data_IF_791033609527
#
_entry.id   IF_791033609527
#
_cell.length_a   1.000
_cell.length_b   1.000
_cell.length_c   1.000
_cell.angle_alpha   90.00
_cell.angle_beta   90.00
_cell.angle_gamma   90.00
#
_symmetry.space_group_name_H-M   'P 1'
#
loop_
_entity.id
_entity.type
_entity.pdbx_description
1 polymer ?
#
# COMPACT_ATOMS: atom_id res chain seq x y z
N UNK A 1 3.01 -6.97 13.30
CA UNK A 1 2.02 -7.79 12.28
C UNK A 1 2.90 -8.48 11.53
N UNK A 2 4.22 -7.99 11.43
CA UNK A 2 5.13 -9.34 10.45
C UNK A 2 5.40 -10.62 10.90
N UNK A 3 5.19 -10.85 12.35
CA UNK A 3 5.43 -12.11 13.09
C UNK A 3 4.34 -13.09 13.58
N UNK A 4 3.41 -11.92 13.08
CA UNK A 4 1.60 -12.92 13.33
C UNK A 4 1.22 -13.99 12.31
N UNK A 5 0.90 -15.12 12.53
CA UNK A 5 0.77 -16.82 11.92
C UNK A 5 -0.88 -15.71 11.23
N UNK A 6 -1.23 -14.97 11.70
CA UNK A 6 -2.62 -14.53 10.48
C UNK A 6 -2.67 -13.14 10.55
N UNK A 7 -3.35 -12.65 9.18
CA UNK A 7 -3.62 -11.07 9.10
C UNK A 7 -4.83 -10.48 9.51
N UNK A 8 -5.05 -9.73 9.90
CA UNK A 8 -6.49 -9.19 9.95
C UNK A 8 -7.00 -8.51 8.86
N UNK A 9 -8.24 -9.06 8.21
CA UNK A 9 -8.58 -9.09 6.78
C UNK A 9 -9.70 -7.25 7.10
N UNK A 10 -8.64 -6.44 6.10
CA UNK A 10 -9.09 -5.17 6.37
C UNK A 10 -9.63 -4.71 5.25
N UNK A 11 -11.02 -4.46 4.99
CA UNK A 11 -11.32 -4.48 3.51
C UNK A 11 -11.49 -3.09 2.87
N UNK A 12 -10.57 -2.30 3.49
CA UNK A 12 -10.17 -0.66 2.59
C UNK A 12 -9.21 -1.18 1.82
N UNK A 13 -9.67 -0.26 0.83
CA UNK A 13 -9.08 0.10 -0.21
C UNK A 13 -8.00 1.14 -0.74
N UNK A 14 -6.54 0.87 -1.15
CA UNK A 14 -5.43 1.85 -0.43
C UNK A 14 -4.67 1.99 -1.80
N UNK A 15 -4.23 3.21 -2.50
CA UNK A 15 -3.38 3.49 -3.42
C UNK A 15 -1.92 3.15 -2.85
N UNK A 16 -1.29 2.78 -4.02
CA UNK A 16 0.37 2.03 -3.23
C UNK A 16 0.96 3.18 -4.52
N UNK A 17 2.47 3.12 -4.48
CA UNK A 17 3.17 3.34 -5.01
C UNK A 17 4.57 2.94 -4.49
N UNK A 18 5.48 2.51 -5.67
CA UNK A 18 7.02 2.20 -4.70
C UNK A 18 7.46 2.97 -5.39
N UNK A 19 8.90 2.74 -3.96
CA UNK A 19 10.08 3.57 -4.25
C UNK A 19 10.74 4.19 -5.19
N UNK A 20 10.77 2.99 -6.04
CA UNK A 20 11.80 3.15 -7.54
C UNK A 20 10.42 3.95 -8.77
N UNK A 21 9.34 4.04 -8.44
CA UNK A 21 8.70 4.59 -9.23
C UNK A 21 8.01 6.12 -8.54
N UNK A 22 7.98 6.06 -7.44
CA UNK A 22 8.23 8.16 -6.55
C UNK A 22 9.40 8.67 -6.95
N UNK A 23 10.78 7.69 -6.76
CA UNK A 23 11.86 8.47 -7.49
C UNK A 23 11.86 8.83 -9.03
N UNK A 24 11.40 7.76 -9.72
CA UNK A 24 11.18 8.17 -11.01
C UNK A 24 10.55 9.30 -11.72
N UNK A 25 9.14 9.45 -10.58
CA UNK A 25 8.18 10.27 -10.70
C UNK A 25 8.49 11.62 -10.02
N UNK A 26 9.65 11.72 -9.26
CA UNK A 26 10.33 12.90 -8.77
C UNK A 26 10.99 13.61 -9.80
N UNK A 27 12.05 12.56 -10.47
CA UNK A 27 12.82 12.69 -11.35
C UNK A 27 11.92 13.00 -12.87
N UNK A 28 11.03 12.81 -13.24
CA UNK A 28 9.78 13.56 -14.25
C UNK A 28 9.96 14.85 -14.03
N UNK A 29 9.24 15.06 -12.93
CA UNK A 29 8.80 16.33 -12.40
C UNK A 29 9.74 17.31 -12.34
N UNK A 30 10.87 17.08 -12.08
CA UNK A 30 12.54 17.47 -12.18
C UNK A 30 12.69 18.27 -14.03
N UNK A 31 12.37 17.64 -14.39
CA UNK A 31 12.80 17.62 -16.01
C UNK A 31 11.63 18.43 -16.67
N UNK A 32 10.53 18.52 -16.12
CA UNK A 32 9.28 19.33 -16.81
C UNK A 32 10.23 21.33 -16.74
N UNK A 33 9.99 21.67 -18.16
CA UNK A 33 9.87 23.35 -17.84
C UNK A 33 9.48 23.91 -16.79
N UNK A 34 7.95 23.25 -16.10
CA UNK A 34 7.34 24.51 -15.37
C UNK A 34 6.19 23.42 -14.93
N UNK A 35 6.41 23.63 -13.66
CA UNK A 35 5.39 22.53 -12.47
C UNK A 35 4.38 23.60 -12.58
N UNK A 36 2.91 23.23 -12.41
CA UNK A 36 1.56 24.11 -12.55
C UNK A 36 0.57 23.66 -11.19
N UNK A 37 0.95 22.58 -10.86
CA UNK A 37 0.30 22.20 -9.72
C UNK A 37 0.44 21.48 -9.38
N UNK A 38 0.23 21.12 -8.25
CA UNK A 38 0.16 19.54 -7.18
C UNK A 38 0.14 18.04 -7.66
N UNK A 39 0.49 17.58 -7.85
CA UNK A 39 0.82 16.40 -8.19
C UNK A 39 0.73 15.32 -7.08
N UNK A 40 -0.63 14.23 -7.38
CA UNK A 40 -0.67 12.93 -6.36
C UNK A 40 -0.49 11.55 -7.19
N UNK A 41 0.97 11.20 -7.00
CA UNK A 41 1.24 9.96 -7.56
C UNK A 41 1.07 8.43 -7.22
N UNK A 42 0.48 7.69 -7.84
CA UNK A 42 -0.24 5.99 -6.95
C UNK A 42 0.03 5.62 -8.47
N UNK A 43 0.66 3.86 -8.48
CA UNK A 43 -0.15 3.08 -9.06
C UNK A 43 -1.45 3.42 -10.00
N UNK A 44 -1.93 2.55 -10.79
CA UNK A 44 -3.21 2.68 -11.56
C UNK A 44 -4.14 2.24 -10.67
N UNK A 45 -4.62 1.13 -9.89
CA UNK A 45 -5.27 0.24 -9.60
C UNK A 45 -5.40 -0.20 -8.26
N UNK A 46 -6.10 0.91 -6.84
CA UNK A 46 -5.81 0.61 -5.66
C UNK A 46 -6.19 -0.79 -5.00
N UNK A 47 -5.52 -1.20 -3.95
CA UNK A 47 -5.88 -2.80 -3.58
C UNK A 47 -6.17 -2.78 -2.10
N UNK A 48 -7.12 -3.46 -2.37
CA UNK A 48 -7.30 -3.68 -0.61
C UNK A 48 -6.12 -4.31 0.11
N UNK A 49 -6.54 -4.07 1.75
CA UNK A 49 -5.28 -4.51 2.84
C UNK A 49 -5.15 -5.85 2.47
N UNK A 50 -6.43 -7.01 2.42
CA UNK A 50 -6.37 -8.25 2.26
C UNK A 50 -5.44 -8.47 1.21
N UNK A 51 -5.32 -8.15 -0.21
CA UNK A 51 -4.46 -8.09 -1.08
C UNK A 51 -3.00 -7.94 -1.02
N UNK A 52 -3.09 -6.42 0.08
CA UNK A 52 -1.87 -6.59 0.38
C UNK A 52 -0.61 -7.47 1.18
N UNK A 53 -1.31 -8.04 2.23
CA UNK A 53 -1.05 -9.26 3.00
C UNK A 53 -0.41 -10.21 1.81
N UNK A 54 -1.81 -10.54 1.13
CA UNK A 54 -1.70 -11.78 0.73
C UNK A 54 -0.46 -11.55 -0.48
N UNK A 55 -0.52 -10.51 -1.08
CA UNK A 55 1.06 -10.09 -2.25
C UNK A 55 2.04 -10.39 -1.12
N UNK A 56 2.30 -9.74 -0.09
CA UNK A 56 3.63 -9.60 0.37
C UNK A 56 3.86 -10.90 0.93
N UNK A 57 2.89 -11.72 1.75
CA UNK A 57 3.44 -12.82 2.38
C UNK A 57 3.79 -13.74 1.45
N UNK A 58 3.15 -13.43 0.09
CA UNK A 58 3.93 -14.88 -1.34
C UNK A 58 5.19 -14.36 -1.15
N UNK A 59 5.46 -13.03 -1.61
CA UNK A 59 7.20 -12.81 -1.29
C UNK A 59 7.96 -13.49 -0.25
N UNK A 60 7.57 -13.75 1.07
CA UNK A 60 7.78 -14.39 2.20
C UNK A 60 7.87 -15.87 1.83
N UNK A 61 7.84 -16.54 1.31
CA UNK A 61 7.19 -18.24 0.84
C UNK A 61 6.20 -18.51 2.20
N UNK A 62 5.18 -17.40 2.58
CA UNK A 62 4.31 -18.01 3.42
C UNK A 62 3.09 -18.05 3.02
N UNK A 63 2.16 -18.47 3.51
CA UNK A 63 0.25 -18.92 3.25
C UNK A 63 -0.11 -17.38 3.41
N UNK A 64 -1.26 -16.95 3.01
CA UNK A 64 -2.22 -15.89 3.47
C UNK A 64 -2.59 -15.75 4.58
N UNK A 65 -3.66 -16.61 4.55
CA UNK A 65 -3.35 -16.91 6.27
C UNK A 65 -4.41 -15.75 7.04
N UNK A 66 -5.38 -15.23 6.40
CA UNK A 66 -6.36 -14.46 6.81
C UNK A 66 -7.61 -14.96 7.98
N UNK A 67 -7.41 -13.99 9.26
CA UNK A 67 -8.49 -14.75 10.20
C UNK A 67 -9.76 -13.65 9.74
N UNK A 68 -10.83 -14.44 9.65
CA UNK A 68 -12.47 -13.78 8.99
C UNK A 68 -12.41 -13.12 10.40
N UNK A 69 -12.34 -11.85 10.93
CA UNK A 69 -12.16 -10.76 11.83
C UNK A 69 -12.96 -9.40 11.81
N UNK A 70 -14.59 -9.41 11.85
CA UNK A 70 -15.08 -8.08 12.44
C UNK A 70 -14.84 -7.00 12.22
N UNK A 71 -14.57 -6.23 11.15
CA UNK A 71 -13.63 -5.16 11.03
C UNK A 71 -14.63 -3.69 12.57
N UNK A 72 -15.86 -4.56 13.00
CA UNK A 72 -16.43 -3.65 14.26
C UNK A 72 -15.69 -3.99 15.11
N UNK A 73 -15.00 -5.32 15.26
CA UNK A 73 -14.51 -5.96 16.87
C UNK A 73 -13.23 -5.27 16.70
N UNK A 74 -12.28 -5.25 15.90
CA UNK A 74 -10.68 -4.86 15.26
C UNK A 74 -10.84 -2.96 16.31
N UNK A 75 -11.83 -2.61 15.46
CA UNK A 75 -11.97 -1.02 16.28
C UNK A 75 -12.15 -0.71 17.78
N UNK A 76 -13.45 -1.22 17.68
CA UNK A 76 -13.41 -1.17 19.85
C UNK A 76 -12.08 -2.14 20.18
N UNK A 77 -11.61 -2.92 20.00
CA UNK A 77 -10.33 -3.58 20.69
C UNK A 77 -8.80 -2.57 20.48
N UNK A 78 -9.25 -1.43 19.59
CA UNK A 78 -8.04 -0.75 19.13
C UNK A 78 -8.17 0.69 19.87
N UNK A 79 -9.69 0.66 20.01
CA UNK A 79 -9.90 1.93 20.89
C UNK A 79 -9.55 1.57 22.42
N UNK A 80 -10.03 0.19 23.25
CA UNK A 80 -9.98 -0.15 24.53
C UNK A 80 -8.32 -0.28 24.83
N UNK A 81 -7.75 -0.27 23.77
CA UNK A 81 -6.07 -0.48 23.78
C UNK A 81 -5.68 1.05 23.58
N UNK A 82 -5.89 1.52 23.47
CA UNK A 82 -5.85 3.26 23.45
C UNK A 82 -5.32 3.49 22.28
N UNK A 83 -5.23 2.91 21.17
CA UNK A 83 -4.93 3.23 19.91
C UNK A 83 -5.66 3.58 18.73
N UNK A 84 -6.85 3.96 19.17
CA UNK A 84 -8.05 4.20 18.38
C UNK A 84 -7.52 5.66 17.57
N UNK A 85 -6.79 6.38 17.01
CA UNK A 85 -6.14 7.11 16.29
C UNK A 85 -5.28 6.45 15.14
N UNK A 86 -4.81 5.67 15.79
CA UNK A 86 -3.77 4.92 14.92
C UNK A 86 -4.65 3.69 13.93
N UNK A 87 -5.43 3.28 14.77
CA UNK A 87 -6.26 2.47 13.79
C UNK A 87 -7.25 3.17 12.95
N UNK A 88 -7.54 4.52 13.25
CA UNK A 88 -8.36 5.14 12.18
C UNK A 88 -8.08 4.98 10.86
N UNK A 89 -6.57 5.40 10.50
CA UNK A 89 -6.17 5.38 9.56
C UNK A 89 -6.08 4.31 8.63
N UNK A 90 -5.99 3.16 9.09
CA UNK A 90 -5.82 1.51 8.59
C UNK A 90 -7.09 1.25 8.56
N UNK A 91 -7.81 1.77 9.15
CA UNK A 91 -9.94 1.19 8.66
C UNK A 91 -10.36 2.57 7.32
N UNK A 92 -9.37 3.43 7.10
CA UNK A 92 -10.12 4.64 6.34
C UNK A 92 -9.75 4.07 4.56
N UNK A 93 -10.09 4.02 3.40
CA UNK A 93 -9.97 4.26 2.16
C UNK A 93 -8.95 5.63 2.18
N UNK A 94 -8.03 4.77 1.69
CA UNK A 94 -7.13 6.25 1.19
C UNK A 94 -6.41 6.19 -0.51
N UNK A 95 -7.46 6.04 -1.32
CA UNK A 95 -7.31 6.65 -2.81
C UNK A 95 -6.78 7.88 -3.45
N UNK A 96 -5.90 7.84 -4.15
CA UNK A 96 -5.14 8.86 -4.57
C UNK A 96 -5.53 9.05 -5.88
N UNK A 97 -6.06 10.16 -6.80
CA UNK A 97 -6.21 10.56 -7.97
C UNK A 97 -4.91 11.30 -8.45
N UNK A 98 -4.56 10.14 -9.36
CA UNK A 98 -2.86 10.68 -9.77
C UNK A 98 -3.02 10.71 -11.88
N UNK A 99 -4.35 11.05 -12.00
CA UNK A 99 -4.60 11.42 -13.84
C UNK A 99 -4.41 12.92 -13.92
N UNK A 100 -4.03 14.08 -13.46
CA UNK A 100 -3.28 14.77 -13.59
C UNK A 100 -1.69 14.88 -14.01
N UNK A 101 -1.15 13.39 -13.05
CA UNK A 101 0.66 13.59 -13.16
C UNK A 101 0.79 12.50 -14.50
N UNK A 102 -0.39 11.43 -14.31
CA UNK A 102 -0.27 10.48 -15.91
C UNK A 102 -0.43 11.25 -17.03
N UNK A 103 -1.80 12.65 -17.14
CA UNK A 103 -2.11 13.12 -18.12
C UNK A 103 -0.18 13.97 -18.86
N UNK A 104 0.44 14.28 -18.18
CA UNK A 104 1.20 15.09 -18.12
C UNK A 104 3.13 13.71 -18.43
N UNK A 105 2.60 12.50 -19.02
CA UNK A 105 3.37 11.98 -19.13
C UNK A 105 3.80 10.72 -18.23
N UNK A 106 3.80 10.61 -17.00
CA UNK A 106 3.52 9.59 -16.17
C UNK A 106 3.23 8.62 -16.13
N UNK A 107 4.22 7.25 -16.53
CA UNK A 107 3.44 6.04 -16.87
C UNK A 107 3.31 5.26 -15.16
N UNK A 108 2.51 5.01 -14.98
CA UNK A 108 1.55 4.16 -13.72
C UNK A 108 1.78 2.88 -13.56
N UNK A 109 2.27 2.05 -12.48
CA UNK A 109 1.98 0.57 -13.22
C UNK A 109 0.69 0.10 -12.82
N UNK A 110 0.45 -0.57 -13.58
CA UNK A 110 -1.27 -1.44 -13.60
C UNK A 110 -1.39 -2.30 -12.38
N UNK A 111 -0.66 -3.09 -11.98
CA UNK A 111 -0.65 -4.24 -10.76
C UNK A 111 0.15 -3.63 -9.36
N UNK A 112 -0.16 -3.33 -8.61
CA UNK A 112 1.03 -3.45 -7.82
C UNK A 112 1.56 -4.38 -6.89
N UNK A 113 0.81 -5.31 -6.95
CA UNK A 113 0.75 -7.10 -6.59
C UNK A 113 2.04 -7.31 -6.38
N UNK A 114 2.82 -7.71 -7.77
CA UNK A 114 4.23 -7.97 -7.87
C UNK A 114 5.12 -7.30 -7.13
N UNK A 115 5.44 -5.76 -7.35
CA UNK A 115 6.30 -5.01 -6.33
C UNK A 115 6.32 -5.22 -4.78
N UNK A 116 4.95 -5.63 -4.51
CA UNK A 116 4.92 -6.01 -2.75
C UNK A 116 5.32 -7.75 -2.72
N UNK A 117 5.43 -8.48 -3.46
CA UNK A 117 6.17 -9.43 -3.51
C UNK A 117 7.70 -9.85 -3.47
N UNK A 118 7.92 -8.76 -4.20
CA UNK A 118 9.49 -8.04 -4.33
C UNK A 118 10.23 -7.55 -3.22
N UNK A 119 9.06 -5.98 -2.52
CA UNK A 119 9.91 -5.67 -1.44
C UNK A 119 9.77 -6.78 -0.12
N UNK A 120 8.89 -7.55 -0.32
CA UNK A 120 9.10 -8.70 0.72
C UNK A 120 10.27 -9.46 0.87
N UNK A 121 10.13 -10.06 -0.43
CA UNK A 121 11.84 -11.24 -0.66
C UNK A 121 12.91 -9.97 -0.38
N UNK A 122 13.01 -8.72 -0.60
CA UNK A 122 14.10 -7.51 -0.02
C UNK A 122 13.57 -7.67 1.06
N UNK A 123 12.73 -7.80 1.73
CA UNK A 123 13.13 -7.54 3.20
C UNK A 123 13.55 -8.81 4.17
N UNK A 124 13.01 -9.69 3.49
CA UNK A 124 13.51 -11.07 3.92
C UNK A 124 15.20 -11.14 3.86
N UNK A 125 16.27 -10.75 2.72
CA UNK A 125 17.48 -10.14 2.88
C UNK A 125 18.07 -9.67 3.23
N UNK A 126 17.20 -8.78 3.96
CA UNK A 126 18.28 -7.85 4.64
C UNK A 126 18.23 -7.86 6.11
N UNK A 127 17.06 -9.12 6.40
CA UNK A 127 17.36 -9.42 7.92
C UNK A 127 18.07 -10.51 8.01
N UNK A 128 18.57 -11.05 7.11
CA UNK A 128 19.35 -12.47 7.36
C UNK A 128 20.75 -12.09 7.50
#
# INVERSE_FOLDING_TARGET
MADTPYALPLRNRRSLLSVEALAAAAVDLLRMAQIRQIYLASDRYPVSTDEIFTAFRAGLDRPARLLPVPAGLLKEAARLAGRGEDWQGLFAEQICDSSALADDGWRQTEDPRPGLADAARDFQKSKS
#
